data_IF_717300939329
#
_entry.id   IF_717300939329
#
_cell.length_a   1.000
_cell.length_b   1.000
_cell.length_c   1.000
_cell.angle_alpha   90.00
_cell.angle_beta   90.00
_cell.angle_gamma   90.00
#
_symmetry.space_group_name_H-M   'P 1'
#
loop_
_entity.id
_entity.type
_entity.pdbx_description
1 polymer ?
#
# COMPACT_ATOMS: atom_id res chain seq x y z
N UNK A 1 -2.09 12.77 -12.87
CA UNK A 1 -1.20 11.30 -13.08
C UNK A 1 -0.14 11.39 -12.54
N UNK A 2 0.62 11.47 -10.98
CA UNK A 2 1.81 11.75 -10.73
C UNK A 2 2.18 10.07 -9.99
N UNK A 3 3.62 9.38 -10.28
CA UNK A 3 3.69 8.26 -10.09
C UNK A 3 5.11 8.90 -8.88
N UNK A 4 4.52 7.94 -7.72
CA UNK A 4 5.69 8.64 -6.76
C UNK A 4 5.97 6.99 -6.58
N UNK A 5 7.81 6.93 -5.83
CA UNK A 5 8.23 5.51 -5.86
C UNK A 5 8.75 5.93 -4.29
N UNK A 6 8.45 4.93 -3.70
CA UNK A 6 8.30 4.56 -1.96
C UNK A 6 9.53 3.19 -1.54
N UNK A 7 10.69 3.19 -1.23
CA UNK A 7 11.40 2.40 -1.18
C UNK A 7 11.20 1.93 0.21
N UNK A 8 10.77 0.24 0.28
CA UNK A 8 10.57 -0.15 1.95
C UNK A 8 11.87 -1.13 1.99
N UNK A 9 12.47 -1.12 0.94
CA UNK A 9 13.42 -2.32 1.36
C UNK A 9 13.86 -2.43 3.12
N UNK A 10 14.12 -3.72 3.55
CA UNK A 10 14.72 -4.05 4.44
C UNK A 10 13.75 -3.76 5.67
N UNK A 11 12.70 -3.51 5.35
CA UNK A 11 11.46 -3.40 6.67
C UNK A 11 10.70 -4.67 6.79
N UNK A 12 10.59 -5.12 7.92
CA UNK A 12 9.75 -6.12 8.23
C UNK A 12 8.26 -5.96 8.56
N UNK A 13 7.40 -6.77 8.34
CA UNK A 13 6.24 -6.33 8.57
C UNK A 13 5.96 -6.51 10.32
N UNK A 14 4.65 -5.67 10.17
CA UNK A 14 4.16 -4.91 9.80
C UNK A 14 4.09 -3.52 9.03
N UNK A 15 5.50 -2.81 9.06
CA UNK A 15 6.12 -1.85 8.60
C UNK A 15 5.71 -1.39 7.35
N UNK A 16 5.90 -1.86 5.96
CA UNK A 16 5.34 -1.82 4.66
C UNK A 16 4.39 -0.88 4.45
N UNK A 17 3.36 -1.95 5.28
CA UNK A 17 1.67 -1.78 4.97
C UNK A 17 1.52 -0.52 5.76
N UNK A 18 2.00 0.03 7.07
CA UNK A 18 1.74 1.36 7.85
C UNK A 18 2.36 2.38 7.09
N UNK A 19 3.81 2.34 6.56
CA UNK A 19 4.49 3.17 5.63
C UNK A 19 3.61 3.57 4.37
N UNK A 20 2.81 2.37 3.75
CA UNK A 20 2.57 2.30 2.18
C UNK A 20 1.10 3.57 2.53
N UNK A 21 0.26 2.79 3.56
CA UNK A 21 -0.91 4.00 4.00
C UNK A 21 -0.56 5.20 4.17
N UNK A 22 0.66 5.32 4.75
CA UNK A 22 0.88 6.79 5.41
C UNK A 22 1.59 7.99 4.23
N UNK A 23 2.40 7.00 2.90
CA UNK A 23 2.13 7.07 1.39
C UNK A 23 0.96 8.05 0.55
N UNK A 24 -0.09 6.98 0.87
CA UNK A 24 -1.20 7.17 0.30
C UNK A 24 -1.98 8.29 0.58
N UNK A 25 -2.14 8.74 2.19
CA UNK A 25 -3.16 9.52 2.20
C UNK A 25 -2.86 11.17 1.87
N UNK A 26 -1.62 11.44 1.47
CA UNK A 26 -1.41 13.22 0.52
C UNK A 26 -1.87 12.60 -1.21
N UNK A 27 -2.48 11.37 -1.41
CA UNK A 27 -2.08 11.49 -3.25
C UNK A 27 -3.75 11.55 -3.21
N UNK A 28 -3.52 12.20 -4.68
CA UNK A 28 -4.87 12.21 -5.39
C UNK A 28 -5.48 11.08 -6.02
N UNK A 29 -6.65 10.67 -6.24
CA UNK A 29 -7.20 9.79 -7.07
C UNK A 29 -6.66 10.13 -8.48
N UNK A 30 -6.28 9.17 -8.97
CA UNK A 30 -5.52 8.77 -10.19
C UNK A 30 -4.14 8.88 -9.85
N UNK A 31 -3.51 9.20 -9.24
CA UNK A 31 -1.60 9.56 -8.75
C UNK A 31 -1.93 7.49 -7.83
N UNK A 32 -0.43 7.16 -8.63
CA UNK A 32 0.07 5.75 -8.42
C UNK A 32 1.52 6.06 -7.42
N UNK A 33 1.21 5.13 -6.33
CA UNK A 33 2.43 4.96 -5.48
C UNK A 33 2.98 3.18 -5.61
N UNK A 34 4.50 3.10 -6.09
CA UNK A 34 4.85 2.50 -6.25
C UNK A 34 5.90 2.17 -4.93
N UNK A 35 5.54 0.72 -4.45
CA UNK A 35 6.44 0.24 -3.08
C UNK A 35 7.47 -0.29 -3.65
N UNK A 36 8.72 -0.23 -2.78
CA UNK A 36 9.41 -1.95 -3.40
C UNK A 36 9.60 -2.11 -1.89
N UNK A 37 9.32 -3.53 -1.99
CA UNK A 37 9.65 -4.25 -0.12
C UNK A 37 10.01 -5.25 -0.75
N UNK A 38 10.72 -6.08 0.17
CA UNK A 38 11.77 -7.18 0.29
C UNK A 38 11.71 -8.60 0.88
N UNK A 39 10.37 -8.09 2.22
CA UNK A 39 9.40 -8.65 2.69
C UNK A 39 8.38 -10.06 2.04
N UNK A 40 8.55 -11.60 2.20
CA UNK A 40 7.25 -12.25 1.44
C UNK A 40 5.94 -11.94 2.43
N UNK A 41 6.06 -11.31 3.39
CA UNK A 41 4.70 -11.09 3.76
C UNK A 41 3.93 -10.15 3.35
N UNK A 42 4.61 -9.51 3.01
CA UNK A 42 3.90 -7.72 2.44
C UNK A 42 3.24 -8.01 1.26
N UNK A 43 3.41 -9.04 0.32
CA UNK A 43 2.29 -9.65 -0.61
C UNK A 43 1.27 -9.75 -0.07
N UNK A 44 0.94 -9.96 1.24
CA UNK A 44 -0.74 -10.48 1.81
C UNK A 44 -0.87 -9.09 2.52
N UNK A 45 0.10 -8.34 3.05
CA UNK A 45 -0.17 -7.17 3.96
C UNK A 45 -0.40 -6.05 3.25
N UNK A 46 -0.18 -5.51 2.38
CA UNK A 46 -0.22 -4.60 1.46
C UNK A 46 -1.51 -4.58 0.86
N UNK A 47 -1.60 -5.67 -0.37
CA UNK A 47 -3.02 -5.73 -0.73
C UNK A 47 -4.59 -5.90 0.07
N UNK A 48 -4.27 -6.27 1.39
CA UNK A 48 -5.05 -7.05 2.45
C UNK A 48 -5.72 -5.17 2.78
N UNK A 49 -4.54 -4.31 2.81
CA UNK A 49 -4.64 -2.27 3.50
C UNK A 49 -5.41 -2.29 1.92
N UNK A 50 -4.81 -2.46 1.27
CA UNK A 50 -4.95 -1.59 -0.24
C UNK A 50 -6.75 -1.46 -0.36
N UNK A 51 -7.02 -2.69 -0.17
CA UNK A 51 -8.91 -3.49 -0.19
C UNK A 51 -9.47 -2.83 0.88
N UNK A 52 -8.80 -2.54 2.24
CA UNK A 52 -9.48 -2.06 3.30
C UNK A 52 -9.92 -0.32 3.09
N UNK A 53 -8.83 0.28 2.06
CA UNK A 53 -9.14 1.42 1.91
C UNK A 53 -10.12 2.18 0.47
N UNK A 54 -10.50 0.88 -0.64
CA UNK A 54 -10.74 0.99 -1.30
C UNK A 54 -10.26 1.48 -2.40
N UNK A 55 -8.73 1.34 -2.48
CA UNK A 55 -7.80 1.55 -3.53
C UNK A 55 -7.72 0.55 -4.24
N UNK A 56 -6.86 0.43 -5.79
CA UNK A 56 -6.15 -0.70 -6.29
C UNK A 56 -4.97 -0.99 -6.32
N UNK A 57 -4.53 -2.23 -6.42
CA UNK A 57 -3.01 -2.29 -6.32
C UNK A 57 -2.73 -3.58 -7.11
N UNK A 58 -1.66 -3.49 -7.80
CA UNK A 58 -0.99 -4.86 -8.66
C UNK A 58 -0.16 -4.76 -8.41
N UNK A 59 1.04 -6.02 -8.23
CA UNK A 59 1.88 -6.50 -8.24
C UNK A 59 2.38 -6.45 -9.99
N UNK A 60 3.81 -5.51 -9.82
CA UNK A 60 4.67 -5.30 -10.65
C UNK A 60 5.64 -6.57 -11.35
N UNK A 61 6.39 -6.93 -10.01
CA UNK A 61 7.93 -7.61 -9.53
C UNK A 61 7.55 -8.17 -8.89
N UNK A 62 7.82 -9.35 -8.65
CA UNK A 62 7.98 -9.79 -7.97
C UNK A 62 9.44 -11.06 -7.85
N UNK A 63 10.28 -11.48 -7.18
CA UNK A 63 11.42 -12.20 -7.59
C UNK A 63 12.01 -12.46 -5.83
N UNK A 64 12.43 -13.15 -5.72
CA UNK A 64 13.85 -13.55 -4.18
C UNK A 64 14.12 -12.21 -3.90
N UNK A 65 14.53 -11.22 -4.39
CA UNK A 65 15.50 -10.36 -4.06
C UNK A 65 14.36 -9.26 -3.66
N UNK A 66 13.63 -8.71 -4.58
CA UNK A 66 12.52 -7.44 -3.88
C UNK A 66 11.18 -8.29 -4.60
N UNK A 67 10.09 -7.32 -4.49
CA UNK A 67 8.71 -7.23 -4.83
C UNK A 67 8.00 -5.68 -5.01
N UNK A 68 7.64 -5.55 -5.62
CA UNK A 68 6.96 -4.38 -6.23
C UNK A 68 5.55 -4.29 -6.11
N UNK A 69 4.85 -3.01 -5.99
CA UNK A 69 3.79 -2.90 -5.53
C UNK A 69 3.07 -1.37 -6.48
N UNK A 70 1.99 -1.79 -6.91
CA UNK A 70 1.67 -0.73 -8.00
C UNK A 70 0.54 -0.13 -7.68
N UNK A 71 0.20 0.79 -6.75
CA UNK A 71 -1.05 1.04 -6.00
C UNK A 71 -1.66 2.37 -6.68
N UNK A 72 -2.72 2.28 -7.40
CA UNK A 72 -3.09 3.19 -7.79
C UNK A 72 -4.74 4.01 -6.94
N UNK A 73 -4.29 5.10 -6.62
CA UNK A 73 -5.32 5.77 -5.37
C UNK A 73 -6.86 5.88 -6.40
N UNK A 74 -8.15 5.22 -5.93
CA UNK A 74 -8.74 5.68 -6.75
C UNK A 74 -9.85 6.09 -5.85
N UNK A 75 -10.37 6.41 -4.03
CA UNK A 75 -10.77 6.75 -3.36
C UNK A 75 -10.08 7.96 -2.17
N UNK A 76 -10.70 9.73 -2.94
CA UNK A 76 -9.60 10.19 -2.16
C UNK A 76 -10.57 10.87 -0.99
N UNK A 77 -10.54 9.95 -0.40
CA UNK A 77 -11.12 10.26 1.61
C UNK A 77 -10.89 8.81 2.58
N UNK A 78 -9.65 8.89 3.13
CA UNK A 78 -9.46 7.78 4.27
C UNK A 78 -9.60 8.84 5.30
N UNK A 79 -10.95 9.11 5.49
CA UNK A 79 -11.86 8.86 6.89
C UNK A 79 -12.61 8.41 6.85
N UNK A 80 -13.37 7.59 7.82
CA UNK A 80 -14.52 6.66 7.83
C UNK A 80 -14.44 5.01 7.89
N UNK A 81 -13.45 4.68 8.69
CA UNK A 81 -14.04 3.49 8.92
C UNK A 81 -14.09 3.28 10.72
N UNK A 82 -14.82 3.17 11.54
CA UNK A 82 -14.93 3.26 13.15
C UNK A 82 -14.20 2.15 13.99
N UNK A 83 -13.03 2.13 14.45
CA UNK A 83 -13.09 1.06 15.44
C UNK A 83 -14.10 1.35 16.21
N UNK A 84 -15.22 0.24 15.69
CA UNK A 84 -16.27 0.27 16.64
C UNK A 84 -17.38 -1.24 16.32
N UNK A 85 -16.79 -2.14 16.54
CA UNK A 85 -17.28 -3.43 17.08
C UNK A 85 -16.65 -4.71 17.69
N UNK A 86 -16.67 -4.90 18.75
CA UNK A 86 -16.22 -5.74 19.31
C UNK A 86 -16.49 -6.19 20.43
N UNK A 87 -17.58 -5.86 21.03
CA UNK A 87 -18.23 -6.93 22.73
C UNK A 87 -18.03 -6.46 24.06
#
# INVERSE_FOLDING_TARGET
MTRTTLDLTGLKCPLPALKTRKALKPLQPGDQLEVHCTDPLSVIDIPNLIRETGDTVEITERNEARIVFLIEKINGSIEKTNGALRS
#
